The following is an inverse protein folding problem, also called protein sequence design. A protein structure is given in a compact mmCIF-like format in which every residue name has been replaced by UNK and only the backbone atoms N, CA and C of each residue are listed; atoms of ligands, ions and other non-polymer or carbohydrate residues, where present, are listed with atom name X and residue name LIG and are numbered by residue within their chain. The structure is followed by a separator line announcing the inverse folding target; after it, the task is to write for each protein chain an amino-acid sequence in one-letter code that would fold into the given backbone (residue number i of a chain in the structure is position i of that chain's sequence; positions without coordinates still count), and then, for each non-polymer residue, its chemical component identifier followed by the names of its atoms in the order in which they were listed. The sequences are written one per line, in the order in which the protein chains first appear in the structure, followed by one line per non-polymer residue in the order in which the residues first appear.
data_IF_874983556650
#
_entry.id   IF_874983556650
#
_cell.length_a   1.000
_cell.length_b   1.000
_cell.length_c   1.000
_cell.angle_alpha   90.00
_cell.angle_beta   90.00
_cell.angle_gamma   90.00
#
_symmetry.space_group_name_H-M   'P 1'
#
loop_
_entity.id
_entity.type
_entity.pdbx_description
1 polymer ?
#
# COMPACT_ATOMS: atom_id res chain seq x y z
N UNK A 1 7.89 49.77 -42.18
CA UNK A 1 7.01 49.41 -41.00
C UNK A 1 6.13 48.55 -41.13
N UNK A 2 5.94 47.62 -40.06
CA UNK A 2 6.40 47.84 -38.94
C UNK A 2 5.96 46.30 -37.98
N UNK A 3 6.29 45.53 -36.85
CA UNK A 3 5.90 44.22 -36.39
C UNK A 3 4.97 44.33 -35.84
N UNK A 4 4.90 43.13 -35.64
CA UNK A 4 4.89 41.66 -34.95
C UNK A 4 4.91 39.77 -35.17
N UNK A 5 5.22 39.80 -34.36
CA UNK A 5 5.82 38.72 -34.16
C UNK A 5 5.11 37.60 -33.25
N UNK A 6 5.01 36.30 -33.65
CA UNK A 6 5.05 35.25 -32.69
C UNK A 6 4.14 34.29 -32.42
N UNK A 7 3.66 33.45 -33.34
CA UNK A 7 3.61 31.80 -32.70
C UNK A 7 4.06 31.00 -33.29
N UNK A 8 4.39 30.68 -32.08
CA UNK A 8 5.65 28.71 -32.66
C UNK A 8 4.91 27.97 -32.70
N UNK A 9 4.67 27.28 -34.26
CA UNK A 9 3.73 26.16 -33.45
C UNK A 9 4.78 24.89 -33.64
N UNK A 10 4.33 24.03 -32.02
CA UNK A 10 5.05 23.04 -31.74
C UNK A 10 4.49 22.12 -32.58
N UNK A 11 5.75 21.57 -33.11
CA UNK A 11 5.68 19.97 -34.09
C UNK A 11 5.38 19.03 -33.26
N UNK A 12 4.60 18.50 -32.80
CA UNK A 12 4.77 17.04 -32.85
C UNK A 12 5.57 16.29 -33.47
N UNK A 13 6.58 15.53 -32.69
CA UNK A 13 7.65 14.44 -33.79
C UNK A 13 7.22 13.55 -33.76
N UNK A 14 6.84 13.23 -35.06
CA UNK A 14 6.34 11.69 -35.51
C UNK A 14 7.59 10.34 -34.69
N UNK A 15 6.74 9.94 -33.79
CA UNK A 15 7.33 8.60 -33.83
C UNK A 15 6.33 8.00 -33.19
N UNK A 16 5.95 6.61 -33.83
CA UNK A 16 5.08 5.90 -33.34
C UNK A 16 6.09 4.81 -31.98
N UNK A 17 5.06 5.31 -30.63
CA UNK A 17 5.69 4.44 -29.14
C UNK A 17 5.37 3.35 -29.17
N UNK A 18 6.37 2.81 -28.88
CA UNK A 18 6.70 1.29 -28.52
C UNK A 18 5.77 0.86 -27.55
N UNK A 19 4.58 0.37 -27.53
CA UNK A 19 3.79 -0.37 -26.25
C UNK A 19 4.67 -1.57 -26.12
N UNK A 20 5.11 -1.64 -24.82
CA UNK A 20 5.32 -2.92 -24.28
C UNK A 20 4.53 -3.41 -23.67
N UNK A 21 3.43 -4.38 -23.77
CA UNK A 21 2.71 -5.67 -22.74
C UNK A 21 3.60 -6.21 -22.08
N UNK A 22 4.32 -5.91 -20.89
CA UNK A 22 4.40 -6.78 -20.22
C UNK A 22 4.99 -6.22 -18.44
N UNK A 23 3.73 -6.19 -17.98
CA UNK A 23 3.68 -6.49 -16.23
C UNK A 23 2.05 -6.39 -16.22
N UNK A 24 2.32 -7.98 -14.91
CA UNK A 24 1.04 -8.36 -14.90
C UNK A 24 -0.22 -8.07 -13.89
N UNK A 25 -0.89 -8.67 -13.10
CA UNK A 25 -2.53 -8.48 -13.91
C UNK A 25 -3.04 -7.41 -12.92
N UNK A 26 -2.49 -6.07 -13.25
CA UNK A 26 -4.01 -5.13 -13.20
C UNK A 26 -5.50 -5.52 -13.96
N UNK A 27 -6.26 -6.49 -13.60
CA UNK A 27 -7.13 -6.75 -14.14
C UNK A 27 -7.92 -6.19 -15.50
N UNK A 28 -7.09 -6.42 -16.93
CA UNK A 28 -7.90 -6.37 -18.10
C UNK A 28 -9.27 -6.70 -18.31
N UNK A 29 -10.20 -6.04 -18.37
CA UNK A 29 -11.86 -6.30 -17.81
C UNK A 29 -12.97 -5.13 -17.87
N UNK A 30 -12.62 -4.26 -17.79
CA UNK A 30 -14.33 -3.25 -17.94
C UNK A 30 -13.87 -2.37 -19.20
N UNK A 31 -14.73 -2.41 -20.36
CA UNK A 31 -15.11 -1.56 -21.57
C UNK A 31 -15.74 -0.89 -20.98
N UNK A 32 -15.45 0.72 -20.42
CA UNK A 32 -16.69 1.22 -20.11
C UNK A 32 -16.86 2.31 -21.75
N UNK A 33 -18.13 3.01 -22.03
CA UNK A 33 -17.89 3.35 -23.45
C UNK A 33 -17.71 4.95 -22.78
N UNK A 34 -17.43 5.68 -24.03
CA UNK A 34 -16.52 6.36 -24.29
C UNK A 34 -18.02 7.88 -24.15
N UNK A 35 -18.74 8.12 -23.31
CA UNK A 35 -19.19 9.45 -23.37
C UNK A 35 -18.87 10.48 -22.35
N UNK A 36 -18.42 11.50 -23.14
CA UNK A 36 -17.87 12.69 -23.06
C UNK A 36 -19.35 13.74 -22.04
N UNK A 37 -18.18 13.05 -20.43
CA UNK A 37 -19.09 13.63 -19.50
C UNK A 37 -17.38 13.90 -18.25
N UNK A 38 -16.53 13.64 -18.80
CA UNK A 38 -15.33 13.40 -17.66
C UNK A 38 -14.88 15.15 -16.95
N UNK A 39 -15.22 15.75 -18.02
CA UNK A 39 -14.57 17.22 -17.32
C UNK A 39 -15.65 17.62 -15.89
N UNK A 40 -14.72 17.22 -14.69
CA UNK A 40 -15.43 17.50 -13.27
C UNK A 40 -15.40 16.43 -11.99
N UNK A 41 -14.05 15.83 -12.67
CA UNK A 41 -13.89 14.74 -11.65
C UNK A 41 -12.71 14.93 -10.85
N UNK A 42 -11.82 14.52 -9.92
CA UNK A 42 -10.23 14.51 -9.49
C UNK A 42 -10.16 13.93 -10.26
N UNK A 43 -8.35 14.18 -10.15
CA UNK A 43 -7.58 13.41 -12.03
C UNK A 43 -6.54 12.37 -10.67
N UNK A 44 -7.20 11.26 -10.53
CA UNK A 44 -6.06 10.17 -10.23
C UNK A 44 -4.76 9.71 -11.05
N UNK A 45 -3.75 9.73 -9.89
CA UNK A 45 -2.34 9.49 -10.99
C UNK A 45 -1.94 8.57 -9.96
N UNK A 46 -1.63 7.45 -10.72
CA UNK A 46 -0.82 6.27 -10.15
C UNK A 46 0.70 5.94 -10.16
N UNK A 47 1.98 6.44 -9.33
CA UNK A 47 3.21 6.34 -9.97
C UNK A 47 3.74 5.06 -9.62
N UNK A 48 4.28 4.45 -10.80
CA UNK A 48 4.10 2.95 -10.90
C UNK A 48 5.99 2.82 -9.99
N UNK A 49 6.79 3.73 -10.91
CA UNK A 49 7.99 3.50 -10.46
C UNK A 49 9.30 4.17 -11.63
N UNK A 50 10.31 4.46 -11.17
CA UNK A 50 11.23 5.28 -11.76
C UNK A 50 12.61 4.44 -12.03
N UNK A 51 13.37 4.55 -13.35
CA UNK A 51 14.28 4.15 -13.39
C UNK A 51 15.48 4.55 -14.06
N UNK A 52 16.56 4.32 -13.77
CA UNK A 52 18.11 4.98 -14.44
C UNK A 52 17.86 6.40 -13.24
N UNK A 53 17.34 6.70 -12.24
CA UNK A 53 17.75 8.08 -11.73
C UNK A 53 19.26 8.22 -11.56
N UNK A 54 19.73 9.60 -11.61
CA UNK A 54 21.24 9.81 -11.50
C UNK A 54 21.20 9.49 -9.48
N UNK A 55 22.74 9.14 -9.38
CA UNK A 55 23.33 8.98 -7.94
C UNK A 55 23.60 10.56 -7.67
N UNK A 56 22.90 11.11 -6.18
CA UNK A 56 23.59 12.75 -6.10
C UNK A 56 24.23 12.49 -5.31
N UNK A 57 23.74 11.28 -4.29
CA UNK A 57 24.30 11.15 -2.78
C UNK A 57 26.16 10.52 -2.50
N UNK A 58 26.40 11.31 -1.97
CA UNK A 58 28.01 11.04 -1.52
C UNK A 58 28.10 9.83 -1.21
N UNK A 59 27.73 8.93 -0.74
CA UNK A 59 27.49 7.50 0.00
C UNK A 59 25.98 6.96 0.11
N UNK A 60 25.70 5.47 -0.90
CA UNK A 60 24.68 5.17 -1.13
C UNK A 60 24.12 5.52 -2.88
N UNK A 61 23.23 5.32 -3.21
CA UNK A 61 22.13 5.86 -4.32
C UNK A 61 21.74 6.52 -3.50
N UNK A 62 20.60 7.55 -4.31
CA UNK A 62 19.74 8.53 -3.97
C UNK A 62 18.66 7.89 -3.38
N UNK A 63 17.67 9.09 -2.64
CA UNK A 63 16.53 8.73 -1.65
C UNK A 63 15.64 9.42 -2.68
N UNK A 64 14.89 8.88 -3.91
CA UNK A 64 14.36 9.10 -4.39
C UNK A 64 12.35 9.19 -4.08
N UNK A 65 11.75 10.66 -4.39
CA UNK A 65 10.40 10.91 -4.22
C UNK A 65 10.02 11.66 -5.47
N UNK A 66 8.71 11.60 -5.72
CA UNK A 66 8.00 12.43 -6.93
C UNK A 66 6.93 13.38 -6.28
N UNK A 67 6.92 14.32 -6.35
CA UNK A 67 6.26 15.63 -6.18
C UNK A 67 5.12 16.32 -7.33
N UNK A 68 3.34 15.80 -7.21
CA UNK A 68 2.77 15.71 -8.32
C UNK A 68 1.74 16.61 -7.77
N UNK A 69 1.28 18.12 -8.76
CA UNK A 69 0.05 18.92 -8.49
C UNK A 69 -0.08 19.53 -10.24
N UNK A 70 -1.25 19.92 -10.45
CA UNK A 70 -2.07 20.38 -11.97
C UNK A 70 -1.27 21.82 -11.55
N UNK A 71 -1.09 22.10 -12.90
CA UNK A 71 -0.60 23.51 -12.91
C UNK A 71 -1.44 23.93 -14.81
N UNK A 72 -1.94 25.43 -14.22
CA UNK A 72 -1.76 25.83 -15.66
C UNK A 72 -1.04 26.43 -16.86
N UNK A 73 -1.99 26.94 -17.88
CA UNK A 73 -0.86 27.40 -19.23
C UNK A 73 0.04 28.93 -18.89
N UNK A 74 -0.30 29.03 -17.70
CA UNK A 74 0.72 30.19 -17.01
C UNK A 74 1.91 29.94 -15.79
N UNK A 75 1.62 28.55 -16.06
CA UNK A 75 2.63 27.61 -15.29
C UNK A 75 2.25 28.12 -14.05
N UNK A 76 1.66 27.99 -13.53
CA UNK A 76 0.52 28.39 -11.98
C UNK A 76 -0.07 27.43 -11.30
N UNK A 77 0.50 27.12 -10.49
CA UNK A 77 0.11 25.96 -9.30
C UNK A 77 -2.07 25.98 -9.53
N UNK A 78 -2.69 24.86 -10.16
CA UNK A 78 -4.27 25.42 -9.74
C UNK A 78 -4.51 23.76 -8.59
N UNK A 79 -3.77 23.29 -8.03
CA UNK A 79 -4.16 22.32 -7.23
C UNK A 79 -3.35 21.56 -6.10
N UNK A 80 -3.40 21.11 -5.27
CA UNK A 80 -2.45 21.21 -3.76
C UNK A 80 -1.27 19.94 -4.22
N UNK A 81 -0.29 20.55 -3.91
CA UNK A 81 0.94 19.15 -4.07
C UNK A 81 1.10 18.04 -3.10
N UNK A 82 0.77 16.62 -3.84
CA UNK A 82 1.69 16.06 -3.47
C UNK A 82 2.71 14.64 -3.51
N UNK A 83 3.05 14.40 -2.73
CA UNK A 83 4.74 13.78 -2.60
C UNK A 83 4.29 12.34 -2.24
N UNK A 84 4.98 11.34 -2.98
CA UNK A 84 5.09 10.35 -2.89
C UNK A 84 5.95 9.95 -1.49
N UNK A 85 5.69 8.84 -0.72
CA UNK A 85 6.91 8.56 0.18
C UNK A 85 8.54 8.29 -0.40
N UNK A 86 9.27 8.50 0.33
CA UNK A 86 10.64 8.16 -0.25
C UNK A 86 11.36 6.70 -0.03
N UNK A 87 11.84 6.35 -1.73
CA UNK A 87 12.28 5.52 -1.13
C UNK A 87 14.26 5.54 -0.89
N UNK A 88 14.71 4.68 -0.07
CA UNK A 88 15.92 5.28 0.24
C UNK A 88 16.66 3.96 -0.65
N UNK A 89 18.14 4.62 -0.99
CA UNK A 89 19.31 4.27 -1.57
C UNK A 89 18.87 3.12 -2.98
N UNK A 90 18.42 3.68 -3.68
CA UNK A 90 17.54 3.04 -4.98
C UNK A 90 17.23 4.16 -6.20
N UNK A 91 18.32 3.84 -6.74
CA UNK A 91 18.17 4.91 -8.38
C UNK A 91 16.97 3.83 -9.49
N UNK A 92 15.84 2.55 -9.27
CA UNK A 92 14.91 2.47 -9.73
C UNK A 92 13.58 2.28 -8.23
N UNK A 93 13.47 2.98 -7.92
CA UNK A 93 12.07 2.86 -6.91
C UNK A 93 10.68 2.36 -8.05
N UNK A 94 10.30 1.03 -6.74
CA UNK A 94 9.07 0.79 -7.19
C UNK A 94 7.87 1.38 -5.80
N UNK A 95 6.98 2.33 -6.76
CA UNK A 95 6.28 3.30 -5.76
C UNK A 95 4.56 2.90 -5.55
N UNK A 96 4.33 2.22 -6.72
CA UNK A 96 2.79 1.65 -6.71
C UNK A 96 1.91 2.31 -5.89
N UNK A 97 2.18 3.88 -5.71
CA UNK A 97 1.36 4.95 -5.03
C UNK A 97 0.61 5.47 -5.66
N UNK A 98 -0.62 5.54 -5.60
CA UNK A 98 -1.82 6.25 -5.72
C UNK A 98 -2.11 7.40 -5.31
N UNK A 99 -2.61 8.69 -6.22
CA UNK A 99 -3.27 9.80 -5.48
C UNK A 99 -4.19 10.26 -6.37
N UNK A 100 -5.30 10.77 -5.32
CA UNK A 100 -6.09 11.71 -5.70
C UNK A 100 -5.91 12.97 -5.84
N UNK A 101 -5.73 13.70 -6.91
CA UNK A 101 -5.21 15.31 -6.93
C UNK A 101 -6.71 16.05 -6.83
N UNK A 102 -7.66 16.32 -5.81
CA UNK A 102 -8.69 17.42 -6.00
C UNK A 102 -8.60 18.60 -6.29
N UNK A 103 -8.62 18.42 -7.71
CA UNK A 103 -8.84 19.92 -9.18
C UNK A 103 -10.11 19.51 -9.67
N UNK A 104 -10.80 20.53 -10.32
CA UNK A 104 -11.22 20.85 -11.30
C UNK A 104 -10.21 20.95 -12.91
N UNK A 105 -9.72 20.77 -13.35
CA UNK A 105 -9.02 20.43 -14.61
C UNK A 105 -9.62 21.37 -15.58
N UNK A 106 -8.80 22.05 -16.50
CA UNK A 106 -9.58 22.79 -17.65
C UNK A 106 -8.55 22.35 -19.05
N UNK A 107 -9.03 22.00 -19.94
CA UNK A 107 -8.24 21.44 -20.97
C UNK A 107 -7.07 21.86 -21.57
N UNK A 108 -6.44 22.98 -21.25
CA UNK A 108 -4.89 23.29 -21.24
C UNK A 108 -3.96 23.51 -19.93
N UNK A 109 -4.82 22.86 -18.63
CA UNK A 109 -4.02 22.18 -17.96
C UNK A 109 -3.09 21.01 -17.65
N UNK A 110 -2.18 20.56 -17.14
CA UNK A 110 -0.83 19.81 -16.93
C UNK A 110 -0.93 19.05 -15.93
N UNK A 111 -0.86 18.13 -15.40
CA UNK A 111 -0.09 17.47 -14.54
C UNK A 111 1.32 17.72 -14.74
N UNK A 112 1.88 18.24 -13.50
CA UNK A 112 3.29 18.16 -13.40
C UNK A 112 3.67 16.93 -12.70
N UNK A 113 5.26 16.54 -12.74
CA UNK A 113 5.87 15.68 -11.54
C UNK A 113 7.03 16.06 -11.46
N UNK A 114 7.43 16.19 -10.73
CA UNK A 114 8.63 16.73 -10.11
C UNK A 114 9.59 15.42 -9.36
N UNK A 115 10.73 14.81 -9.65
CA UNK A 115 11.66 14.02 -9.39
C UNK A 115 12.31 14.61 -8.10
N UNK A 116 12.98 14.19 -6.73
CA UNK A 116 13.41 14.86 -6.10
C UNK A 116 14.76 13.76 -5.05
N UNK A 117 15.70 13.76 -4.94
CA UNK A 117 16.71 13.18 -3.96
C UNK A 117 16.01 13.74 -2.81
N UNK A 118 15.71 13.13 -1.52
CA UNK A 118 15.02 13.49 -0.13
C UNK A 118 16.74 13.85 0.65
N UNK A 119 17.08 15.29 0.90
CA UNK A 119 17.89 15.31 1.73
C UNK A 119 17.98 15.67 3.27
N UNK A 120 18.77 15.07 4.26
CA UNK A 120 18.46 15.05 5.51
C UNK A 120 18.51 16.89 6.03
N UNK A 121 17.42 17.63 6.01
CA UNK A 121 17.60 19.35 7.11
C UNK A 121 18.72 19.16 7.77
N UNK A 122 19.51 20.62 7.31
CA UNK A 122 20.37 20.89 8.02
C UNK A 122 21.53 19.95 8.33
N UNK A 123 21.37 18.64 7.69
CA UNK A 123 23.10 17.86 7.51
C UNK A 123 23.35 17.69 6.09
N UNK A 124 22.62 17.76 4.96
CA UNK A 124 22.92 17.66 3.35
C UNK A 124 22.25 19.16 2.61
N UNK A 125 20.99 19.68 3.47
CA UNK A 125 20.71 21.00 2.70
C UNK A 125 18.70 20.48 2.49
N UNK A 126 18.51 21.30 1.45
CA UNK A 126 17.61 20.90 0.54
C UNK A 126 17.10 20.23 -0.72
N UNK A 127 16.11 19.59 -0.87
CA UNK A 127 15.94 18.09 -1.70
C UNK A 127 16.59 18.87 -3.07
N UNK A 128 17.22 17.71 -3.89
CA UNK A 128 17.98 17.73 -4.78
C UNK A 128 17.16 17.55 -5.80
N UNK A 129 16.96 18.51 -6.84
CA UNK A 129 16.11 18.18 -8.09
C UNK A 129 16.70 17.41 -9.36
N UNK A 130 16.26 16.35 -9.54
CA UNK A 130 16.55 15.20 -10.33
C UNK A 130 15.88 15.17 -11.77
N UNK A 131 14.74 16.16 -12.32
CA UNK A 131 14.10 16.09 -13.17
C UNK A 131 12.44 15.94 -12.99
N UNK A 132 12.00 16.57 -14.33
CA UNK A 132 10.22 16.99 -14.32
C UNK A 132 9.65 16.44 -15.42
N UNK A 133 8.50 16.00 -15.59
CA UNK A 133 7.42 16.14 -16.55
C UNK A 133 6.21 17.25 -16.46
N UNK A 134 5.72 17.54 -17.35
CA UNK A 134 4.24 18.46 -17.41
C UNK A 134 3.78 17.44 -18.61
N UNK A 135 2.62 16.86 -18.33
CA UNK A 135 2.10 16.14 -19.34
C UNK A 135 0.60 16.66 -19.37
N UNK A 136 -0.26 17.63 -20.53
CA UNK A 136 -1.72 17.99 -20.98
C UNK A 136 -2.44 17.10 -20.00
N UNK A 137 -3.62 17.48 -19.21
CA UNK A 137 -4.54 17.03 -18.87
C UNK A 137 -5.19 15.95 -19.59
N UNK A 138 -5.59 16.85 -20.89
CA UNK A 138 -6.05 16.29 -22.12
C UNK A 138 -5.98 14.88 -22.63
N UNK A 139 -4.79 15.14 -22.62
CA UNK A 139 -3.43 13.76 -22.88
C UNK A 139 -3.54 12.69 -21.93
N UNK A 140 -4.02 12.56 -21.08
CA UNK A 140 -4.15 11.77 -19.82
C UNK A 140 -4.89 10.97 -20.16
N UNK A 141 -4.71 9.90 -20.80
CA UNK A 141 -6.69 8.72 -21.00
C UNK A 141 -5.92 7.82 -19.64
N UNK A 142 -7.54 7.34 -19.68
CA UNK A 142 -7.21 6.85 -17.99
C UNK A 142 -6.65 5.18 -18.66
N UNK A 143 -5.88 4.79 -17.30
CA UNK A 143 -5.95 3.66 -17.63
C UNK A 143 -4.24 3.41 -18.23
N UNK A 144 -4.33 4.29 -19.48
CA UNK A 144 -2.71 4.13 -20.19
C UNK A 144 -1.51 4.16 -19.83
N UNK A 145 -0.76 3.77 -19.39
CA UNK A 145 0.73 3.46 -19.05
C UNK A 145 1.33 4.41 -19.76
N UNK A 146 1.81 5.66 -18.80
CA UNK A 146 3.05 6.49 -19.70
C UNK A 146 4.54 6.30 -18.82
N UNK A 147 5.47 6.08 -19.94
CA UNK A 147 6.82 5.68 -19.84
C UNK A 147 7.28 7.19 -20.13
N UNK A 148 8.22 8.23 -19.53
CA UNK A 148 8.49 9.31 -20.36
C UNK A 148 9.82 9.59 -19.48
N UNK A 149 10.71 10.06 -20.02
CA UNK A 149 11.88 10.14 -19.72
C UNK A 149 11.92 11.55 -18.92
N UNK A 150 12.86 12.06 -17.93
CA UNK A 150 12.48 12.68 -17.22
C UNK A 150 13.53 14.10 -17.97
N UNK A 151 13.24 15.67 -17.72
CA UNK A 151 14.03 16.51 -18.04
C UNK A 151 14.90 17.33 -17.36
N UNK A 152 16.09 17.99 -17.54
CA UNK A 152 17.07 18.67 -15.99
C UNK A 152 16.10 20.01 -16.28
N UNK A 153 16.85 20.93 -15.50
CA UNK A 153 16.17 21.93 -14.81
C UNK A 153 16.92 23.19 -16.58
N UNK A 154 17.36 22.00 -17.34
CA UNK A 154 17.75 23.33 -18.94
C UNK A 154 16.61 22.57 -19.78
N UNK A 155 15.41 21.82 -19.44
CA UNK A 155 14.54 21.03 -20.31
C UNK A 155 15.27 19.89 -21.09
N UNK A 156 16.46 19.47 -20.89
CA UNK A 156 17.06 18.70 -21.75
C UNK A 156 16.74 16.67 -21.40
N UNK A 157 16.48 16.20 -22.28
CA UNK A 157 16.04 14.61 -21.66
C UNK A 157 17.02 14.07 -20.90
N UNK A 158 17.24 13.22 -19.94
CA UNK A 158 18.09 12.53 -19.03
C UNK A 158 17.38 10.77 -19.84
N UNK A 159 18.97 10.37 -18.73
CA UNK A 159 18.47 8.46 -19.42
C UNK A 159 17.17 8.22 -18.18
N UNK A 160 16.81 8.83 -17.51
CA UNK A 160 16.14 8.97 -16.06
C UNK A 160 14.73 9.05 -16.96
N UNK A 161 13.93 8.05 -16.16
CA UNK A 161 12.77 7.40 -16.52
C UNK A 161 11.35 7.88 -15.32
N UNK A 162 10.33 7.83 -15.53
CA UNK A 162 9.18 7.85 -14.82
C UNK A 162 8.33 7.21 -15.54
N UNK A 163 7.48 6.06 -14.51
CA UNK A 163 6.54 5.04 -15.30
C UNK A 163 5.15 5.84 -14.40
N UNK A 164 4.09 6.43 -15.10
CA UNK A 164 2.73 6.56 -14.69
C UNK A 164 1.73 5.89 -14.90
N UNK A 165 0.61 5.82 -14.40
CA UNK A 165 -1.38 6.07 -15.36
C UNK A 165 -2.38 7.00 -14.31
N UNK A 166 -2.94 7.44 -15.65
CA UNK A 166 -4.07 7.90 -15.01
C UNK A 166 -5.13 6.94 -14.18
N UNK A 167 -5.29 6.71 -13.44
CA UNK A 167 -6.87 5.46 -13.08
C UNK A 167 -7.89 6.49 -12.73
N UNK A 168 -8.88 5.34 -13.04
CA UNK A 168 -10.58 6.01 -12.82
C UNK A 168 -10.89 5.87 -11.62
N UNK A 169 -11.16 6.21 -10.14
CA UNK A 169 -11.58 6.23 -9.39
C UNK A 169 -12.92 4.58 -9.18
N UNK A 170 -13.07 3.77 -8.79
CA UNK A 170 -13.42 2.70 -8.48
C UNK A 170 -14.77 2.81 -8.31
N UNK A 171 -15.94 2.25 -8.31
CA UNK A 171 -17.64 2.42 -8.57
C UNK A 171 -17.90 2.60 -7.61
N UNK A 172 -17.61 1.73 -6.79
CA UNK A 172 -17.77 1.73 -5.12
C UNK A 172 -16.80 2.64 -4.29
N UNK A 173 -16.93 3.39 -3.49
CA UNK A 173 -15.96 3.99 -2.31
C UNK A 173 -16.24 3.26 -1.26
N UNK A 174 -16.81 2.19 -0.61
CA UNK A 174 -17.24 1.21 0.41
C UNK A 174 -16.37 0.20 -0.08
N UNK A 175 -15.88 -0.41 1.36
CA UNK A 175 -14.93 -1.26 0.63
C UNK A 175 -15.03 -2.07 2.38
N UNK A 176 -14.65 -3.53 2.63
CA UNK A 176 -14.62 -4.61 3.96
C UNK A 176 -13.05 -4.85 4.03
N UNK A 177 -12.79 -4.15 4.99
CA UNK A 177 -11.36 -4.10 4.82
C UNK A 177 -10.93 -5.44 6.48
N UNK A 178 -10.07 -6.97 6.05
CA UNK A 178 -9.88 -7.61 7.14
C UNK A 178 -8.83 -7.38 7.67
N UNK A 179 -8.54 -6.72 9.05
CA UNK A 179 -6.89 -6.90 9.27
C UNK A 179 -6.71 -7.95 10.27
N UNK A 180 -5.51 -8.78 9.64
CA UNK A 180 -5.10 -9.88 10.61
C UNK A 180 -3.56 -9.76 11.07
N UNK A 181 -3.51 -9.69 12.88
CA UNK A 181 -2.34 -9.55 13.75
C UNK A 181 -1.84 -10.96 13.43
N UNK A 182 0.15 -10.62 13.00
CA UNK A 182 0.72 -11.68 13.40
C UNK A 182 0.36 -12.38 14.12
N UNK A 183 0.75 -13.96 14.23
CA UNK A 183 1.31 -14.53 15.44
C UNK A 183 2.50 -13.94 16.36
N UNK A 184 2.49 -14.75 17.68
CA UNK A 184 2.99 -14.76 18.08
C UNK A 184 4.80 -14.74 17.32
N UNK A 185 5.92 -13.90 17.89
CA UNK A 185 7.18 -13.51 16.94
C UNK A 185 8.36 -14.34 17.92
N UNK A 186 9.36 -14.23 17.92
CA UNK A 186 10.56 -14.19 18.88
C UNK A 186 11.05 -12.98 19.73
N UNK A 187 10.75 -11.66 18.68
CA UNK A 187 10.25 -10.35 19.29
C UNK A 187 9.13 -10.69 20.92
N UNK A 188 7.96 -11.55 20.54
CA UNK A 188 7.23 -10.79 21.80
C UNK A 188 7.83 -11.93 22.84
N UNK A 189 8.40 -13.01 22.65
CA UNK A 189 8.88 -13.69 23.79
C UNK A 189 10.01 -13.40 24.52
N UNK A 190 10.85 -12.58 23.71
CA UNK A 190 11.65 -12.12 24.38
C UNK A 190 11.47 -10.23 25.11
N UNK A 191 10.33 -10.15 24.92
CA UNK A 191 9.91 -9.43 25.74
C UNK A 191 9.44 -9.10 26.89
N UNK A 192 8.22 -10.58 26.78
CA UNK A 192 7.88 -11.09 27.87
C UNK A 192 8.70 -11.74 28.65
N UNK A 193 10.12 -12.52 27.87
CA UNK A 193 11.03 -13.09 28.89
C UNK A 193 12.32 -12.11 29.76
N UNK A 194 11.35 -10.39 29.32
CA UNK A 194 12.77 -9.73 29.55
C UNK A 194 14.29 -10.05 29.02
N UNK A 195 14.11 -10.59 28.45
CA UNK A 195 16.06 -11.09 27.64
C UNK A 195 16.62 -9.77 26.21
N UNK A 196 16.79 -8.94 26.85
CA UNK A 196 17.42 -7.47 26.44
C UNK A 196 18.37 -7.69 25.62
N UNK A 197 19.53 -8.80 25.99
CA UNK A 197 20.27 -9.07 24.96
C UNK A 197 19.81 -9.56 23.57
N UNK A 198 18.83 -10.78 23.76
CA UNK A 198 18.27 -11.22 22.41
C UNK A 198 17.57 -10.23 21.66
N UNK A 199 16.96 -9.28 22.34
CA UNK A 199 15.93 -8.37 21.51
C UNK A 199 17.07 -7.46 20.72
N UNK A 200 18.04 -7.51 21.39
CA UNK A 200 19.25 -6.18 20.97
C UNK A 200 20.07 -7.02 19.63
N UNK A 201 19.95 -8.22 19.90
CA UNK A 201 21.20 -9.25 18.63
C UNK A 201 20.45 -9.30 17.65
N UNK A 202 19.30 -9.13 17.13
CA UNK A 202 18.35 -9.93 15.92
C UNK A 202 17.32 -8.84 14.92
N UNK A 203 17.26 -8.55 14.34
CA UNK A 203 16.09 -8.07 13.52
C UNK A 203 14.73 -8.71 12.70
N UNK A 204 14.13 -8.29 12.02
CA UNK A 204 12.84 -8.86 11.57
C UNK A 204 12.73 -9.97 12.42
N UNK A 205 11.72 -10.18 12.98
CA UNK A 205 11.90 -11.96 13.78
C UNK A 205 10.71 -12.65 13.42
N UNK A 206 11.15 -13.61 13.32
CA UNK A 206 9.78 -14.63 12.91
C UNK A 206 8.73 -15.31 13.73
N UNK A 207 8.11 -15.94 13.35
CA UNK A 207 7.09 -16.77 14.06
C UNK A 207 8.02 -17.39 15.14
N UNK A 208 7.90 -17.74 16.44
CA UNK A 208 7.89 -18.81 17.03
C UNK A 208 7.15 -19.66 17.23
N UNK A 209 7.30 -21.13 17.53
CA UNK A 209 6.59 -22.12 17.71
C UNK A 209 5.05 -21.70 17.66
N UNK A 210 4.47 -21.03 19.23
CA UNK A 210 3.43 -20.65 19.22
C UNK A 210 2.87 -19.50 18.13
N UNK A 211 3.57 -18.85 17.47
CA UNK A 211 3.08 -17.77 16.91
C UNK A 211 2.58 -18.95 15.38
N UNK A 212 3.70 -19.48 14.82
CA UNK A 212 2.99 -20.57 13.86
C UNK A 212 2.07 -21.10 14.35
N UNK A 213 1.39 -22.26 15.10
CA UNK A 213 -0.29 -22.65 15.76
C UNK A 213 -0.92 -21.83 15.73
N UNK A 214 -0.71 -20.26 16.32
CA UNK A 214 -1.57 -19.34 16.58
C UNK A 214 -2.63 -18.96 14.74
N UNK A 215 -1.21 -18.88 13.87
CA UNK A 215 -1.40 -18.92 12.60
C UNK A 215 -2.38 -19.89 12.12
N UNK A 216 -1.98 -21.19 11.53
CA UNK A 216 -2.78 -22.25 11.84
C UNK A 216 -3.95 -22.56 12.49
N UNK A 217 -3.78 -21.78 13.43
CA UNK A 217 -5.07 -21.63 14.42
C UNK A 217 -6.43 -20.82 14.12
N UNK A 218 -6.12 -20.02 13.12
CA UNK A 218 -6.91 -19.25 12.68
C UNK A 218 -7.60 -19.89 11.37
N UNK A 219 -6.35 -20.33 10.09
CA UNK A 219 -6.60 -21.54 9.43
C UNK A 219 -7.61 -22.06 9.62
N UNK A 220 -7.47 -23.27 10.51
CA UNK A 220 -8.19 -24.41 11.67
C UNK A 220 -9.87 -23.85 11.43
N UNK A 221 -9.54 -22.53 11.77
CA UNK A 221 -11.07 -21.92 12.54
C UNK A 221 -12.12 -21.29 11.48
N UNK A 222 -11.24 -20.73 10.37
CA UNK A 222 -12.04 -20.22 8.70
C UNK A 222 -12.36 -21.43 7.89
N UNK A 223 -11.64 -22.11 8.17
CA UNK A 223 -12.02 -23.63 6.94
C UNK A 223 -12.87 -24.22 6.93
N UNK A 224 -13.27 -24.51 8.17
CA UNK A 224 -14.88 -24.82 8.05
C UNK A 224 -16.00 -24.81 7.67
N UNK A 225 -16.36 -23.00 8.08
CA UNK A 225 -16.99 -22.40 7.79
C UNK A 225 -16.89 -22.22 6.06
N UNK A 226 -15.88 -21.95 5.39
CA UNK A 226 -15.90 -21.75 3.99
C UNK A 226 -16.28 -23.13 3.33
N UNK A 227 -16.03 -24.10 3.94
CA UNK A 227 -16.49 -25.24 3.68
C UNK A 227 -18.14 -25.30 3.48
N UNK A 228 -18.35 -25.28 4.34
CA UNK A 228 -20.00 -24.94 4.78
C UNK A 228 -20.91 -24.16 4.25
N UNK A 229 -20.25 -23.00 3.61
CA UNK A 229 -21.00 -21.59 3.21
C UNK A 229 -20.50 -21.08 1.50
N UNK A 230 -19.07 -21.74 1.70
CA UNK A 230 -18.47 -21.14 0.04
C UNK A 230 -19.26 -21.25 -1.38
N UNK A 231 -20.66 -21.60 -1.54
CA UNK A 231 -21.43 -22.01 -2.50
C UNK A 231 -22.46 -21.04 -2.33
N UNK A 232 -22.52 -19.88 -1.71
CA UNK A 232 -23.64 -19.33 -1.94
C UNK A 232 -23.31 -18.35 -2.76
N UNK A 233 -24.98 -17.29 -3.45
CA UNK A 233 -24.67 -16.46 -4.20
C UNK A 233 -24.68 -14.78 -3.15
N UNK A 234 -23.47 -13.82 -3.39
CA UNK A 234 -23.76 -12.39 -2.74
C UNK A 234 -25.24 -12.15 -3.08
N UNK A 235 -25.82 -11.47 -1.78
CA UNK A 235 -26.41 -10.00 -2.16
C UNK A 235 -25.28 -8.88 -2.49
N UNK A 236 -25.51 -8.48 -3.95
CA UNK A 236 -25.24 -6.86 -3.94
C UNK A 236 -25.56 -6.01 -3.07
N UNK A 237 -23.81 -4.85 -2.78
CA UNK A 237 -24.13 -4.49 -1.87
C UNK A 237 -25.13 -3.04 -2.20
N UNK A 238 -26.64 -3.38 -2.84
CA UNK A 238 -27.24 -2.48 -3.08
C UNK A 238 -28.05 -2.25 -1.68
N UNK A 239 -28.32 -2.63 -1.10
CA UNK A 239 -29.42 -2.36 0.01
C UNK A 239 -29.29 -2.92 1.60
N UNK A 240 -28.12 -2.52 2.09
CA UNK A 240 -27.73 -2.98 3.44
C UNK A 240 -28.60 -2.00 4.77
N UNK A 241 -29.60 -2.26 4.42
CA UNK A 241 -30.72 -1.76 5.61
C UNK A 241 -30.66 -2.91 6.98
N UNK A 242 -30.78 -2.64 8.11
CA UNK A 242 -30.26 -2.95 8.85
C UNK A 242 -31.59 -4.61 9.82
N UNK A 243 -31.20 -5.24 9.02
CA UNK A 243 -32.30 -6.07 8.99
C UNK A 243 -32.14 -7.54 8.53
N UNK A 244 -31.12 -8.11 7.51
CA UNK A 244 -30.47 -8.89 7.02
C UNK A 244 -29.21 -9.54 7.08
N UNK A 245 -29.16 -10.75 7.40
CA UNK A 245 -28.09 -11.20 7.57
C UNK A 245 -26.03 -11.28 7.19
N UNK A 246 -25.86 -11.03 8.47
CA UNK A 246 -24.32 -10.58 9.12
C UNK A 246 -23.27 -11.33 7.94
N UNK A 247 -23.04 -10.94 6.83
CA UNK A 247 -21.87 -12.13 5.80
C UNK A 247 -20.67 -11.80 6.45
N UNK A 248 -20.41 -11.39 7.30
CA UNK A 248 -18.92 -11.00 7.11
C UNK A 248 -17.75 -12.15 6.98
N UNK A 249 -18.12 -13.14 7.81
CA UNK A 249 -17.10 -14.46 7.11
C UNK A 249 -17.64 -15.04 5.78
N UNK A 250 -18.30 -15.02 5.37
CA UNK A 250 -18.70 -15.33 4.09
C UNK A 250 -18.26 -14.55 3.45
N UNK A 251 -17.72 -13.09 3.12
CA UNK A 251 -17.24 -11.71 2.86
C UNK A 251 -15.98 -12.08 2.62
N UNK A 252 -15.34 -12.54 3.32
CA UNK A 252 -13.52 -12.96 3.87
C UNK A 252 -13.03 -13.77 2.71
N UNK A 253 -13.98 -14.60 2.60
CA UNK A 253 -13.83 -16.08 1.18
C UNK A 253 -13.22 -14.96 -0.23
N UNK A 254 -14.00 -14.27 -0.29
CA UNK A 254 -14.49 -13.20 -1.68
C UNK A 254 -13.54 -12.27 -1.67
N UNK A 255 -12.67 -12.01 -0.86
CA UNK A 255 -11.45 -10.74 -0.51
C UNK A 255 -10.63 -10.91 -1.70
N UNK A 256 -10.53 -10.19 -2.95
CA UNK A 256 -10.39 -9.98 -3.80
C UNK A 256 -9.01 -9.71 -3.75
N UNK A 257 -7.95 -9.47 -2.69
CA UNK A 257 -6.51 -8.96 -2.69
C UNK A 257 -6.56 -9.36 -1.20
N UNK A 258 -4.65 -9.86 -1.03
CA UNK A 258 -4.33 -10.44 0.21
C UNK A 258 -3.02 -9.55 0.33
N UNK A 259 -2.96 -8.20 1.04
CA UNK A 259 -1.45 -7.31 1.31
C UNK A 259 -0.83 -7.86 2.45
N UNK A 260 0.49 -7.59 2.90
CA UNK A 260 0.95 -8.29 3.79
C UNK A 260 1.90 -7.02 4.19
N UNK A 261 2.42 -6.60 5.36
CA UNK A 261 3.84 -6.03 5.82
C UNK A 261 5.10 -7.08 5.40
N UNK A 262 5.82 -6.72 5.05
CA UNK A 262 7.02 -7.31 4.55
C UNK A 262 8.40 -7.79 5.73
N UNK A 263 8.02 -7.49 6.83
CA UNK A 263 8.07 -8.08 8.25
C UNK A 263 7.81 -9.98 7.98
N UNK A 264 9.20 -10.42 8.34
CA UNK A 264 8.73 -12.08 8.50
C UNK A 264 7.61 -12.38 8.77
N UNK A 265 7.67 -12.26 10.19
CA UNK A 265 6.31 -12.87 10.91
C UNK A 265 5.05 -12.77 10.77
N UNK A 266 4.66 -11.31 9.46
CA UNK A 266 3.53 -11.01 9.05
C UNK A 266 3.34 -12.18 7.62
N UNK A 267 4.40 -12.00 6.74
CA UNK A 267 3.89 -13.06 5.76
C UNK A 267 4.04 -14.71 5.98
N UNK A 268 5.14 -15.08 7.06
CA UNK A 268 4.82 -15.95 7.60
C UNK A 268 3.10 -16.44 8.15
N UNK A 269 2.48 -15.58 8.92
CA UNK A 269 0.58 -15.67 9.45
C UNK A 269 0.05 -15.52 7.92
N UNK A 270 0.61 -14.71 7.54
CA UNK A 270 -0.46 -14.22 5.77
C UNK A 270 -0.35 -16.00 5.58
N UNK A 271 0.97 -16.98 5.37
CA UNK A 271 1.07 -17.87 4.46
C UNK A 271 0.33 -19.02 4.88
N UNK A 272 0.28 -19.04 6.24
CA UNK A 272 0.27 -19.85 6.97
C UNK A 272 -1.24 -20.28 7.10
N UNK A 273 -1.89 -18.71 7.82
CA UNK A 273 -2.92 -18.47 8.80
C UNK A 273 -4.18 -18.21 7.21
N UNK A 274 -3.74 -18.19 6.32
CA UNK A 274 -4.55 -18.07 4.74
C UNK A 274 -4.62 -19.43 3.87
N UNK A 275 -3.71 -20.43 4.57
CA UNK A 275 -3.11 -21.57 3.09
C UNK A 275 -4.79 -22.45 3.09
N UNK A 276 -4.91 -22.21 1.82
CA UNK A 276 -5.93 -22.66 1.20
C UNK A 276 -7.38 -21.79 0.22
N UNK A 277 -6.72 -20.68 1.17
CA UNK A 277 -7.90 -18.84 0.99
C UNK A 277 -7.44 -18.89 -0.99
N UNK A 278 -8.73 -18.79 -1.85
CA UNK A 278 -9.36 -18.88 -2.99
C UNK A 278 -8.49 -17.66 -3.44
N UNK A 279 -8.57 -16.47 -2.90
CA UNK A 279 -7.27 -15.30 -3.12
C UNK A 279 -5.76 -15.52 -3.47
N UNK A 280 -5.20 -16.29 -1.88
CA UNK A 280 -4.07 -16.84 -1.78
C UNK A 280 -3.30 -17.40 -3.04
N UNK A 281 -4.35 -18.29 -3.62
CA UNK A 281 -3.94 -18.81 -5.30
C UNK A 281 -4.19 -18.49 -5.94
N UNK A 282 -5.38 -17.72 -6.40
CA UNK A 282 -5.39 -17.47 -7.59
C UNK A 282 -4.60 -15.38 -7.89
N UNK A 283 -4.62 -14.98 -6.83
CA UNK A 283 -3.89 -13.91 -6.89
C UNK A 283 -2.81 -13.27 -6.70
N UNK A 284 -2.29 -14.24 -4.91
CA UNK A 284 -1.11 -14.25 -4.78
C UNK A 284 -1.17 -13.02 -3.29
N UNK A 285 -0.16 -13.30 -2.57
CA UNK A 285 0.29 -11.99 -1.66
C UNK A 285 1.20 -11.41 -2.10
N UNK A 286 0.55 -9.92 -1.89
CA UNK A 286 1.44 -8.99 -2.28
C UNK A 286 1.79 -7.95 -1.05
N UNK A 287 3.38 -7.40 -1.09
CA UNK A 287 4.06 -7.22 0.35
C UNK A 287 3.65 -5.32 -0.22
N UNK A 288 3.31 -4.79 0.91
CA UNK A 288 3.27 -3.16 1.38
C UNK A 288 4.11 -2.75 2.10
N UNK A 289 5.33 -1.79 1.89
CA UNK A 289 6.38 -1.91 2.46
C UNK A 289 6.04 -0.79 3.68
N UNK A 290 4.41 0.46 3.53
CA UNK A 290 4.02 0.47 4.35
C UNK A 290 3.02 0.47 5.46
N UNK A 291 2.79 -1.17 5.54
CA UNK A 291 2.08 -1.81 6.24
C UNK A 291 3.07 -2.34 7.54
N UNK A 292 4.25 -2.08 7.41
CA UNK A 292 5.15 -2.77 8.76
C UNK A 292 4.60 -1.91 10.05
N UNK A 293 5.60 -2.85 10.85
CA UNK A 293 5.30 -1.64 12.49
C UNK A 293 4.94 -0.30 12.53
N UNK A 294 4.84 0.31 13.51
CA UNK A 294 5.04 1.42 13.61
C UNK A 294 6.46 1.38 14.95
N UNK A 295 7.55 2.03 14.42
CA UNK A 295 8.38 2.26 15.18
C UNK A 295 8.96 3.20 16.78
N UNK A 296 8.82 2.23 17.80
CA UNK A 296 8.84 3.19 19.07
C UNK A 296 10.24 2.95 19.35
N UNK A 297 10.43 4.26 20.83
CA UNK A 297 12.19 4.44 21.32
C UNK A 297 12.54 2.79 21.53
N UNK A 298 13.49 2.25 21.05
CA UNK A 298 14.72 1.16 21.61
C UNK A 298 13.75 -0.24 20.48
N UNK A 299 12.92 -0.10 19.81
CA UNK A 299 12.25 -0.84 18.99
C UNK A 299 12.89 -1.52 17.71
N UNK A 300 13.66 -2.90 17.45
CA UNK A 300 13.99 -3.33 16.85
C UNK A 300 13.24 -4.03 15.98
N UNK A 301 12.19 -4.28 16.54
CA UNK A 301 10.82 -5.20 15.40
C UNK A 301 10.27 -4.91 14.15
N UNK A 302 10.89 -3.20 13.72
CA UNK A 302 10.82 -2.89 12.42
C UNK A 302 11.50 -2.63 11.75
N UNK A 303 12.88 -3.55 12.22
CA UNK A 303 14.22 -3.54 11.46
C UNK A 303 13.87 -4.72 10.27
N UNK A 304 14.03 -4.60 9.11
CA UNK A 304 13.97 -5.22 8.18
C UNK A 304 15.56 -5.90 7.99
N UNK A 305 15.39 -6.99 6.86
CA UNK A 305 16.30 -8.12 6.77
C UNK A 305 17.08 -8.11 5.50
N UNK A 306 15.61 -7.52 4.60
CA UNK A 306 16.13 -7.97 3.26
C UNK A 306 14.71 -7.47 2.41
N UNK A 307 15.11 -7.35 0.83
CA UNK A 307 14.89 -6.39 0.25
C UNK A 307 14.43 -7.07 -1.37
N UNK A 308 13.37 -6.92 -1.60
CA UNK A 308 12.83 -7.92 -2.78
C UNK A 308 12.74 -9.62 -2.45
N UNK A 309 13.46 -10.06 -3.42
CA UNK A 309 13.54 -12.00 -3.69
C UNK A 309 14.19 -12.27 -2.03
N UNK A 310 14.94 -11.40 -2.02
CA UNK A 310 15.59 -11.81 -0.27
C UNK A 310 14.62 -12.50 0.72
N UNK A 311 13.66 -11.40 0.88
CA UNK A 311 12.44 -11.60 1.88
C UNK A 311 11.85 -13.03 1.36
N UNK A 312 11.71 -13.48 -0.32
CA UNK A 312 11.25 -14.60 0.25
C UNK A 312 12.21 -15.38 0.24
N UNK A 313 13.19 -15.52 0.07
CA UNK A 313 14.33 -16.66 0.08
C UNK A 313 14.43 -17.00 1.91
N UNK A 314 14.38 -15.26 2.75
CA UNK A 314 14.28 -15.67 4.48
C UNK A 314 12.87 -16.13 4.85
N UNK A 315 11.84 -15.90 4.11
CA UNK A 315 10.27 -16.30 4.81
C UNK A 315 10.54 -18.20 4.14
N UNK A 316 11.34 -18.26 3.20
CA UNK A 316 11.73 -20.11 2.99
C UNK A 316 12.41 -20.51 4.04
N UNK A 317 13.35 -19.61 4.97
CA UNK A 317 14.27 -20.30 5.62
C UNK A 317 13.76 -20.68 6.99
N UNK A 318 13.08 -19.58 7.17
CA UNK A 318 12.36 -19.38 8.65
C UNK A 318 11.18 -20.51 8.86
N UNK A 319 10.40 -20.67 8.04
CA UNK A 319 9.64 -21.39 7.95
C UNK A 319 9.84 -22.91 7.54
N UNK A 320 10.67 -23.25 6.82
CA UNK A 320 11.45 -24.85 7.01
C UNK A 320 11.76 -24.80 8.33
N UNK A 321 12.57 -24.20 8.92
CA UNK A 321 12.94 -24.07 10.08
C UNK A 321 12.04 -24.52 11.31
N UNK A 322 10.84 -24.57 11.41
CA UNK A 322 9.45 -25.07 11.97
C UNK A 322 9.33 -25.92 12.07
N UNK A 323 8.41 -25.88 10.43
CA UNK A 323 7.74 -26.72 9.36
C UNK A 323 8.37 -27.90 8.99
N UNK A 324 9.71 -28.35 8.75
CA UNK A 324 10.75 -28.37 7.99
C UNK A 324 10.45 -28.26 6.86
N UNK A 325 11.69 -29.10 6.12
CA UNK A 325 11.81 -28.52 4.93
C UNK A 325 10.59 -29.62 3.35
N UNK A 326 10.49 -29.13 2.97
CA UNK A 326 9.29 -29.66 1.66
C UNK A 326 8.23 -28.87 0.98
N UNK A 327 7.44 -29.50 0.09
CA UNK A 327 6.93 -28.61 -0.85
C UNK A 327 5.57 -27.73 -0.40
N UNK A 328 5.07 -27.80 0.99
CA UNK A 328 4.17 -27.53 1.52
C UNK A 328 4.62 -25.80 1.82
N UNK A 329 6.12 -25.23 1.95
CA UNK A 329 6.50 -24.20 1.94
C UNK A 329 7.00 -23.38 0.54
N UNK A 330 7.74 -24.46 -0.20
CA UNK A 330 7.72 -24.08 -1.75
C UNK A 330 6.79 -23.51 -2.38
N UNK A 331 5.03 -24.29 -2.28
CA UNK A 331 4.05 -23.63 -2.99
C UNK A 331 3.56 -22.29 -2.46
N UNK A 332 3.70 -22.45 -1.14
CA UNK A 332 3.21 -21.07 -0.61
C UNK A 332 3.90 -19.80 -1.05
N UNK A 333 4.91 -19.87 -1.61
CA UNK A 333 5.69 -18.90 -1.85
C UNK A 333 5.93 -18.36 -3.40
N UNK A 334 5.26 -19.29 -3.93
CA UNK A 334 5.03 -18.90 -5.35
C UNK A 334 4.02 -17.56 -5.79
N UNK A 335 3.71 -17.58 -4.85
CA UNK A 335 2.31 -16.53 -4.75
C UNK A 335 2.77 -15.36 -4.33
N UNK A 336 4.29 -15.36 -3.56
CA UNK A 336 4.47 -14.24 -2.52
C UNK A 336 5.40 -12.82 -3.95
N UNK A 337 4.19 -11.47 -4.22
CA UNK A 337 4.95 -10.61 -4.78
C UNK A 337 5.20 -9.33 -3.73
N UNK A 338 6.60 -9.47 -3.78
CA UNK A 338 7.51 -8.29 -3.12
C UNK A 338 7.36 -6.54 -3.26
N UNK A 339 6.49 -6.45 -4.77
CA UNK A 339 5.85 -5.45 -5.04
C UNK A 339 7.26 -3.90 -4.83
N UNK A 340 6.53 -3.18 -3.69
CA UNK A 340 7.48 -2.34 -3.45
C UNK A 340 8.52 -2.06 -2.41
N UNK A 341 9.10 -3.51 -2.26
CA UNK A 341 9.70 -3.56 -1.04
C UNK A 341 11.20 -3.83 -1.72
N UNK A 342 11.54 -3.21 -2.83
CA UNK A 342 12.76 -3.63 -3.47
C UNK A 342 14.10 -2.64 -3.47
N UNK A 343 13.69 -1.91 -2.36
CA UNK A 343 14.43 -1.57 -1.56
C UNK A 343 14.26 -1.16 -0.37
N UNK A 344 15.23 -0.44 0.61
CA UNK A 344 15.34 -0.26 1.96
C UNK A 344 13.84 0.21 2.27
N UNK A 345 13.26 -0.42 3.35
CA UNK A 345 11.64 -0.21 3.72
C UNK A 345 11.34 0.13 4.91
N UNK A 346 12.85 0.00 5.30
CA UNK A 346 12.57 -0.04 7.53
C UNK A 346 13.34 1.49 7.54
N UNK A 347 13.44 1.65 8.86
CA UNK A 347 13.84 2.50 9.67
C UNK A 347 15.09 2.67 10.50
N UNK A 348 16.40 3.54 10.56
CA UNK A 348 17.06 2.70 10.71
C UNK A 348 17.04 2.94 12.51
N UNK A 349 18.27 1.70 12.83
CA UNK A 349 17.34 1.15 14.52
C UNK A 349 17.22 2.47 15.27
N UNK A 350 18.30 3.32 15.02
CA UNK A 350 17.84 4.50 15.92
C UNK A 350 16.62 5.36 15.93
N UNK A 351 16.29 5.37 14.81
CA UNK A 351 15.25 6.17 14.53
C UNK A 351 13.48 5.97 15.68
N UNK A 352 12.65 6.90 15.22
CA UNK A 352 11.57 6.58 15.65
C UNK A 352 10.76 7.29 15.22
N UNK A 353 9.79 6.59 14.31
CA UNK A 353 8.79 7.41 14.05
C UNK A 353 7.54 8.29 14.13
N UNK A 354 7.61 9.43 14.34
CA UNK A 354 7.03 10.53 14.94
C UNK A 354 5.43 10.67 13.73
N UNK A 355 4.64 10.93 14.49
CA UNK A 355 3.26 11.26 14.59
C UNK A 355 2.61 11.58 13.08
N UNK A 356 3.42 12.54 12.36
CA UNK A 356 3.22 12.95 11.26
C UNK A 356 3.80 11.75 10.43
N UNK A 357 5.16 11.25 10.10
CA UNK A 357 5.65 10.22 9.37
C UNK A 357 4.61 8.81 9.40
N UNK A 358 3.74 8.79 10.94
CA UNK A 358 3.23 7.33 10.56
C UNK A 358 1.60 7.55 10.03
N UNK A 359 1.47 8.99 9.51
CA UNK A 359 0.20 9.29 9.51
C UNK A 359 0.32 10.03 7.86
N UNK A 360 1.54 9.77 7.51
CA UNK A 360 1.68 9.91 6.26
C UNK A 360 1.35 8.48 5.31
N UNK A 361 2.18 7.47 6.24
CA UNK A 361 1.86 5.97 5.82
C UNK A 361 0.51 5.39 5.98
N UNK A 362 -0.34 5.12 6.78
CA UNK A 362 -1.38 5.29 6.59
C UNK A 362 -2.63 5.90 5.81
N UNK A 363 -1.92 7.17 5.35
CA UNK A 363 -2.74 7.82 4.00
C UNK A 363 -2.30 6.99 2.80
N UNK A 364 -1.48 6.52 2.66
CA UNK A 364 -0.53 5.79 1.63
C UNK A 364 -1.22 4.65 1.28
N UNK A 365 -1.22 3.80 2.36
CA UNK A 365 -2.02 2.84 2.38
C UNK A 365 -3.33 2.91 2.42
N UNK A 366 -4.66 3.75 3.00
CA UNK A 366 -5.22 3.86 2.32
C UNK A 366 -5.87 4.30 1.14
N UNK A 367 -5.16 5.32 0.28
CA UNK A 367 -5.28 5.65 -0.69
C UNK A 367 -5.10 4.64 -1.80
N UNK A 368 -4.17 3.54 -1.79
CA UNK A 368 -3.96 2.22 -2.33
C UNK A 368 -4.82 1.69 -2.18
N UNK A 369 -5.34 1.10 -0.86
CA UNK A 369 -6.68 0.73 -1.10
C UNK A 369 -7.76 1.18 -1.50
N UNK A 370 -8.50 2.50 -1.46
CA UNK A 370 -9.26 3.14 -1.48
C UNK A 370 -9.49 2.57 -3.72
N UNK A 371 -8.63 2.78 -3.89
CA UNK A 371 -8.50 2.63 -5.60
C UNK A 371 -8.31 0.86 -6.01
N UNK A 372 -7.85 -0.10 -4.97
CA UNK A 372 -8.20 -1.14 -5.93
C UNK A 372 -9.40 -1.60 -6.22
N UNK A 373 -9.67 -2.78 -7.32
CA UNK A 373 -10.85 -3.05 -7.89
C UNK A 373 -11.82 -3.91 -6.65
N UNK A 374 -11.34 -4.44 -5.75
CA UNK A 374 -11.99 -5.12 -4.91
C UNK A 374 -12.78 -4.35 -4.06
N UNK A 375 -14.12 -5.23 -3.64
CA UNK A 375 -15.07 -4.38 -2.62
C UNK A 375 -14.25 -5.13 -1.06
N UNK A 376 -13.80 -6.48 -0.98
CA UNK A 376 -13.03 -7.31 -0.09
C UNK A 376 -11.69 -6.93 -0.33
N UNK A 377 -11.13 -6.73 1.00
CA UNK A 377 -9.59 -6.69 0.97
C UNK A 377 -8.75 -7.18 2.30
N UNK A 378 -8.03 -8.44 2.43
CA UNK A 378 -6.77 -8.52 3.54
C UNK A 378 -5.78 -7.94 3.92
N UNK A 379 -5.89 -7.28 5.18
CA UNK A 379 -4.22 -6.92 5.54
C UNK A 379 -3.95 -7.47 6.52
N UNK A 380 -2.54 -8.20 6.58
CA UNK A 380 -1.53 -8.83 7.62
C UNK A 380 -0.57 -7.84 7.73
N UNK A 381 -0.37 -7.66 9.21
CA UNK A 381 0.41 -6.62 9.74
C UNK A 381 0.86 -6.34 11.23
N UNK A 382 0.62 -5.34 11.78
CA UNK A 382 1.02 -5.49 13.36
C UNK A 382 0.24 -4.50 13.92
N UNK A 383 0.58 -4.60 15.72
CA UNK A 383 -0.57 -3.98 16.39
C UNK A 383 -0.73 -2.43 16.64
N UNK A 384 0.88 -2.08 16.77
CA UNK A 384 0.41 -0.50 16.48
C UNK A 384 0.26 0.01 15.59
N UNK A 385 0.49 -0.76 14.06
CA UNK A 385 0.03 -0.27 13.01
C UNK A 385 -1.44 0.04 12.93
N UNK A 386 -1.91 -1.41 13.07
CA UNK A 386 -3.73 -1.87 13.47
C UNK A 386 -4.29 -0.31 14.50
N UNK A 387 -3.34 -0.21 15.42
CA UNK A 387 -3.90 0.38 16.56
C UNK A 387 -4.19 2.12 16.18
N UNK A 388 -3.43 2.53 15.54
CA UNK A 388 -3.12 3.97 14.52
C UNK A 388 -3.83 3.95 13.54
N UNK A 389 -4.34 2.85 12.83
CA UNK A 389 -5.06 2.80 11.82
C UNK A 389 -6.44 3.20 12.08
N UNK A 390 -6.86 2.40 13.41
CA UNK A 390 -8.07 2.07 14.05
C UNK A 390 -8.59 3.76 14.30
N UNK A 391 -7.01 4.41 15.38
CA UNK A 391 -6.99 5.91 15.97
C UNK A 391 -7.41 7.02 14.88
N UNK A 392 -7.01 6.81 13.67
CA UNK A 392 -7.04 7.59 12.46
C UNK A 392 -8.42 7.82 11.94
N UNK A 393 -8.85 6.73 11.78
CA UNK A 393 -10.03 6.57 11.24
C UNK A 393 -11.47 5.87 11.21
N UNK A 394 -11.55 6.05 12.74
CA UNK A 394 -12.68 5.38 13.64
C UNK A 394 -14.13 7.02 13.59
N UNK A 395 -14.85 6.56 13.10
CA UNK A 395 -15.99 7.23 12.82
C UNK A 395 -16.64 7.52 14.63
N UNK A 396 -16.76 8.90 14.50
CA UNK A 396 -17.62 9.60 15.62
C UNK A 396 -18.54 8.81 15.58
N UNK A 397 -19.51 8.69 14.77
CA UNK A 397 -21.03 7.48 14.51
C UNK A 397 -20.39 6.46 14.69
N UNK A 398 -20.42 5.33 14.20
CA UNK A 398 -19.61 4.14 14.74
C UNK A 398 -19.05 4.52 16.20
N UNK A 399 -18.94 5.01 16.72
CA UNK A 399 -18.23 5.53 18.49
C UNK A 399 -19.91 5.78 18.96
N UNK A 400 -20.71 6.31 18.92
CA UNK A 400 -22.36 6.27 19.16
C UNK A 400 -23.28 5.81 19.33
N UNK A 401 -23.10 4.93 18.09
CA UNK A 401 -23.82 3.23 17.13
C UNK A 401 -23.70 2.12 18.17
N UNK A 402 -22.31 2.07 18.41
CA UNK A 402 -21.17 1.21 18.76
C UNK A 402 -20.43 1.10 20.04
N UNK A 403 -20.47 2.24 21.02
CA UNK A 403 -19.83 1.98 21.79
C UNK A 403 -18.82 1.24 22.28
N UNK A 404 -18.97 -0.03 22.50
CA UNK A 404 -18.26 -1.09 22.98
C UNK A 404 -17.57 -1.76 22.43
N UNK A 405 -18.14 -1.82 21.38
CA UNK A 405 -17.20 -1.95 20.24
C UNK A 405 -15.84 -0.85 19.65
N UNK A 406 -16.50 -0.01 19.84
CA UNK A 406 -15.53 1.50 19.46
C UNK A 406 -14.18 1.61 20.16
N UNK A 407 -14.87 1.47 21.35
CA UNK A 407 -13.76 1.22 22.54
C UNK A 407 -13.09 0.11 22.89
N UNK A 408 -13.42 -0.96 22.39
CA UNK A 408 -13.00 -2.07 22.69
C UNK A 408 -11.39 -2.44 21.35
N UNK A 409 -11.92 -1.85 20.12
CA UNK A 409 -10.72 -1.39 19.46
C UNK A 409 -10.16 -0.56 19.58
N UNK A 410 -10.01 0.59 19.95
CA UNK A 410 -9.69 1.77 19.97
C UNK A 410 -8.68 1.74 20.77
N UNK A 411 -8.57 0.86 22.63
CA UNK A 411 -7.97 1.01 23.67
C UNK A 411 -7.02 -0.06 23.63
N UNK A 412 -7.39 -1.30 23.16
CA UNK A 412 -6.77 -2.63 23.06
C UNK A 412 -5.82 -3.36 21.63
N UNK A 413 -4.39 -3.64 21.97
CA UNK A 413 -4.23 -4.75 20.76
C UNK A 413 -5.18 -5.38 19.96
N UNK A 414 -5.21 -5.39 19.31
CA UNK A 414 -5.61 -7.18 18.68
C UNK A 414 -4.11 -8.69 19.06
N UNK A 415 -5.31 -9.58 19.52
CA UNK A 415 -4.67 -10.80 20.08
C UNK A 415 -3.80 -11.41 18.69
N UNK A 416 -2.82 -12.19 18.95
CA UNK A 416 -2.03 -12.38 18.40
C UNK A 416 -2.74 -13.68 16.82
N UNK A 417 -2.79 -13.45 15.89
CA UNK A 417 -3.30 -14.21 14.72
C UNK A 417 -4.93 -13.84 14.47
N UNK A 418 -5.16 -12.76 15.17
CA UNK A 418 -6.55 -12.14 15.47
C UNK A 418 -7.13 -11.32 14.02
N UNK A 419 -8.45 -11.54 13.69
CA UNK A 419 -9.00 -11.44 12.52
C UNK A 419 -10.05 -10.00 12.74
N UNK A 420 -10.14 -8.73 12.58
CA UNK A 420 -11.10 -8.10 12.61
C UNK A 420 -11.47 -7.87 11.65
N UNK A 421 -12.82 -7.58 10.68
CA UNK A 421 -12.99 -7.05 9.55
C UNK A 421 -13.67 -5.79 10.09
N UNK A 422 -13.42 -4.72 9.12
CA UNK A 422 -13.34 -3.28 9.02
C UNK A 422 -14.61 -2.80 8.11
N UNK A 423 -15.85 -2.54 8.17
CA UNK A 423 -16.57 -1.36 7.23
C UNK A 423 -15.79 -0.07 6.82
N UNK A 424 -15.33 -0.24 5.82
CA UNK A 424 -14.49 1.60 5.31
C UNK A 424 -15.42 2.21 4.73
N UNK A 425 -15.85 3.40 4.39
CA UNK A 425 -16.04 4.43 3.55
C UNK A 425 -14.74 5.59 3.10
N UNK A 426 -14.91 5.32 1.71
CA UNK A 426 -13.08 6.78 1.19
C UNK A 426 -14.60 7.48 0.71
N UNK A 427 -15.67 7.61 0.20
CA UNK A 427 -16.39 8.73 -0.38
C UNK A 427 -15.73 10.20 0.12
N UNK A 428 -15.09 10.63 1.84
CA UNK A 428 -14.95 11.46 2.13
C UNK A 428 -13.36 11.52 1.53
N UNK A 429 -12.38 12.60 1.47
CA UNK A 429 -11.17 12.98 1.69
C UNK A 429 -10.46 11.98 3.10
N UNK A 430 -10.65 12.08 4.19
CA UNK A 430 -10.42 11.49 5.10
C UNK A 430 -11.16 9.52 5.04
N UNK A 431 -11.02 8.60 4.88
CA UNK A 431 -11.73 7.44 5.16
C UNK A 431 -12.00 7.58 6.22
N UNK A 432 -12.97 6.87 6.75
CA UNK A 432 -14.23 6.43 8.03
C UNK A 432 -14.65 4.89 8.18
N UNK A 433 -14.12 4.85 9.45
CA UNK A 433 -14.61 3.37 9.53
C UNK A 433 -15.83 3.52 10.55
N UNK A 434 -16.61 2.42 9.34
CA UNK A 434 -18.24 2.57 10.09
C UNK A 434 -18.75 1.70 10.90
N UNK A 435 -18.39 0.38 10.94
CA UNK A 435 -18.74 -0.83 11.60
C UNK A 435 -17.36 -1.44 11.98
N UNK A 436 -17.36 -2.53 12.96
CA UNK A 436 -16.65 -3.38 13.16
C UNK A 436 -16.77 -4.77 13.48
N UNK A 437 -16.36 -5.84 13.36
CA UNK A 437 -16.43 -7.22 13.70
C UNK A 437 -15.49 -8.14 13.65
N UNK A 438 -15.27 -8.79 15.01
CA UNK A 438 -14.11 -10.07 15.52
C UNK A 438 -14.64 -11.08 14.78
N UNK A 439 -13.71 -11.95 13.96
CA UNK A 439 -14.01 -12.84 13.58
C UNK A 439 -13.68 -14.36 13.73
N UNK A 440 -14.24 -15.48 13.55
CA UNK A 440 -13.75 -16.45 13.53
C UNK A 440 -13.44 -17.00 15.15
N UNK A 441 -14.35 -16.30 16.28
CA UNK A 441 -13.97 -16.32 17.55
C UNK A 441 -12.95 -15.96 18.19
N UNK A 442 -12.12 -14.61 17.31
CA UNK A 442 -10.85 -13.96 17.57
C UNK A 442 -11.39 -12.97 18.28
N UNK A 443 -9.92 -11.95 18.59
CA UNK A 443 -10.51 -11.02 20.08
C UNK A 443 -9.35 -10.00 20.36
N UNK A 444 -9.37 -9.22 21.24
CA UNK A 444 -8.16 -8.24 21.62
C UNK A 444 -6.96 -8.80 22.84
N UNK A 445 -6.19 -8.99 22.57
CA UNK A 445 -5.14 -9.76 23.66
C UNK A 445 -5.63 -9.44 25.39
N UNK A 446 -5.54 -10.43 25.73
CA UNK A 446 -5.71 -10.28 26.92
C UNK A 446 -4.64 -9.55 27.86
N UNK A 447 -4.80 -8.63 29.01
CA UNK A 447 -3.97 -7.75 29.46
C UNK A 447 -3.14 -8.10 30.54
#
# INVERSE_FOLDING_TARGET
MGFAKGLKRFVLGKKKIAVREDLGPFNQGCTVPTNSAEVGRNLVIQILKATNLPKLDVVGHSDPFVRMWVINSKDKDVSDRYSTLVHNDTGNPIYNSVREIECTPSGDDALRLDMYDYDIPGVQGSDDFMGRICVPVKDLVPNQVYDLPLRNKKGKETPARIIFKRIVSPPTLRKRVYVIRHGESKWNEAQESNNLVDMLKTVDHSLNEVGVQQAQGLEARWKPIFAQEGTLESPVWKDVDAATQDVWEADFFRAGAIFASPLTRAVETALLGLKGHPTLSQQGLTLLRNLREVKNVGGQDTVGKEIGDGIKVRVKKELESVLGEGPQVDDCLAYLDVNDCTSEWWSNATDVEVGPAVKDRLNDVTSFLKFQNSPSIILVGHSLYFREFVRAYLAPEFSQEDPEMAKKIWDNKLANAACLGLDMDFSAKTPSILRAKFLFGTTVADH
#
